data_IF_681900270192
#
_entry.id   IF_681900270192
#
_cell.length_a   1.000
_cell.length_b   1.000
_cell.length_c   1.000
_cell.angle_alpha   90.00
_cell.angle_beta   90.00
_cell.angle_gamma   90.00
#
_symmetry.space_group_name_H-M   'P 1'
#
loop_
_entity.id
_entity.type
_entity.pdbx_description
1 polymer ?
#
# COMPACT_ATOMS: atom_id res chain seq x y z
N UNK A 1 -4.02 19.47 -7.27
CA UNK A 1 -3.95 19.90 -5.88
C UNK A 1 -2.52 19.42 -6.10
N UNK A 2 -1.42 19.96 -5.43
CA UNK A 2 -0.07 19.17 -5.02
C UNK A 2 0.72 19.61 -3.43
N UNK A 3 0.53 18.70 -2.45
CA UNK A 3 0.98 19.14 -1.40
C UNK A 3 2.39 19.59 -1.38
N UNK A 4 2.45 20.98 -0.42
CA UNK A 4 3.88 21.90 -0.29
C UNK A 4 5.19 21.30 0.21
N UNK A 5 4.60 20.31 1.18
CA UNK A 5 5.36 19.78 2.06
C UNK A 5 5.34 18.21 1.28
N UNK A 6 6.32 17.53 2.15
CA UNK A 6 6.64 15.99 2.37
C UNK A 6 5.50 15.57 3.62
N UNK A 7 4.76 14.50 2.97
CA UNK A 7 3.65 14.43 4.28
C UNK A 7 3.97 13.52 4.70
N UNK A 8 3.66 13.14 6.35
CA UNK A 8 4.02 12.29 7.33
C UNK A 8 5.55 11.35 7.82
N UNK A 9 6.14 11.93 8.64
CA UNK A 9 7.28 11.30 8.80
C UNK A 9 7.42 9.85 9.03
N UNK A 10 6.66 9.04 8.94
CA UNK A 10 6.52 7.24 9.04
C UNK A 10 6.65 6.94 7.35
N UNK A 11 6.28 7.95 6.64
CA UNK A 11 5.48 7.74 5.12
C UNK A 11 3.91 7.70 4.95
N UNK A 12 4.08 7.17 4.07
CA UNK A 12 2.05 7.09 3.57
C UNK A 12 1.70 5.30 3.44
N UNK A 13 0.40 5.39 4.04
CA UNK A 13 -0.28 4.31 4.51
C UNK A 13 -1.11 4.11 3.31
N UNK A 14 -2.36 4.93 3.70
CA UNK A 14 -3.96 5.06 2.88
C UNK A 14 -4.09 6.73 2.48
N UNK A 15 -4.79 6.54 1.62
CA UNK A 15 -5.52 8.22 0.81
C UNK A 15 -6.94 7.82 0.71
N UNK A 16 -7.61 8.72 1.32
CA UNK A 16 -9.28 8.64 1.02
C UNK A 16 -9.76 9.60 1.09
N UNK A 17 -10.78 10.02 0.17
CA UNK A 17 -11.12 11.48 -0.09
C UNK A 17 -12.65 11.02 -0.74
N UNK A 18 -14.24 12.02 -0.22
CA UNK A 18 -15.12 11.78 -0.65
C UNK A 18 -15.10 12.47 -1.74
N UNK A 19 -15.91 11.92 -3.44
CA UNK A 19 -16.17 12.99 -4.71
C UNK A 19 -17.21 12.19 -5.17
N UNK A 20 -17.56 13.33 -5.78
CA UNK A 20 -18.84 13.09 -6.88
C UNK A 20 -18.71 14.51 -8.23
N UNK A 21 -19.60 13.98 -9.41
CA UNK A 21 -19.45 15.87 -10.54
C UNK A 21 -20.07 16.18 -9.72
N UNK A 22 -19.51 17.76 -10.29
CA UNK A 22 -19.57 18.69 -9.62
C UNK A 22 -21.35 19.38 -10.52
N UNK A 23 -22.11 19.89 -9.88
CA UNK A 23 -23.88 19.51 -9.91
C UNK A 23 -24.46 19.93 -11.24
N UNK A 24 -23.47 21.21 -11.51
CA UNK A 24 -24.11 21.94 -13.13
C UNK A 24 -23.27 21.73 -13.73
N UNK A 25 -21.99 20.44 -13.69
CA UNK A 25 -21.61 19.65 -14.90
C UNK A 25 -21.89 19.12 -15.81
N UNK A 26 -22.28 18.62 -17.08
CA UNK A 26 -22.78 18.25 -17.80
C UNK A 26 -21.58 16.68 -17.45
N UNK A 27 -20.78 16.60 -17.53
CA UNK A 27 -19.83 15.59 -17.43
C UNK A 27 -19.20 15.70 -15.97
N UNK A 28 -18.47 14.08 -15.88
CA UNK A 28 -17.51 13.84 -14.31
C UNK A 28 -16.06 13.79 -14.63
N UNK A 29 -14.85 14.86 -14.17
CA UNK A 29 -13.49 14.30 -14.40
C UNK A 29 -13.14 13.21 -13.78
N UNK A 30 -12.62 12.54 -15.05
CA UNK A 30 -11.59 11.40 -14.41
C UNK A 30 -10.42 12.64 -13.08
N UNK A 31 -10.11 11.60 -11.61
CA UNK A 31 -9.02 12.59 -11.45
C UNK A 31 -8.04 11.31 -10.53
N UNK A 32 -6.68 11.42 -11.12
CA UNK A 32 -5.56 10.59 -10.85
C UNK A 32 -5.03 11.07 -9.63
N UNK A 33 -4.67 10.07 -8.84
CA UNK A 33 -4.14 10.17 -7.46
C UNK A 33 -2.73 9.57 -7.57
N UNK A 34 -1.49 10.64 -7.14
CA UNK A 34 -0.11 10.53 -7.39
C UNK A 34 0.57 10.83 -6.15
N UNK A 35 2.03 10.38 -6.27
CA UNK A 35 3.07 10.65 -5.34
C UNK A 35 4.33 10.49 -6.12
N UNK A 36 5.21 11.57 -5.17
CA UNK A 36 6.29 11.63 -5.45
C UNK A 36 7.68 11.90 -4.68
N UNK A 37 8.83 11.74 -4.55
CA UNK A 37 10.17 11.79 -3.36
C UNK A 37 10.00 13.35 -4.09
N UNK A 38 9.91 14.30 -4.92
CA UNK A 38 10.46 15.69 -5.10
C UNK A 38 9.37 16.03 -6.08
N UNK A 39 8.80 17.44 -6.08
CA UNK A 39 7.35 18.36 -6.46
C UNK A 39 8.19 18.34 -8.16
N UNK A 40 9.27 18.47 -8.43
CA UNK A 40 10.05 19.17 -9.62
C UNK A 40 10.50 18.05 -10.49
N UNK A 41 11.43 17.13 -10.31
CA UNK A 41 12.37 16.83 -10.61
C UNK A 41 11.73 14.77 -10.53
N UNK A 42 10.62 14.79 -9.50
CA UNK A 42 10.50 13.66 -8.65
C UNK A 42 9.47 12.91 -9.94
N UNK A 43 9.49 11.50 -10.24
CA UNK A 43 8.47 10.64 -10.90
C UNK A 43 7.58 10.24 -9.99
N UNK A 44 6.65 10.70 -10.59
CA UNK A 44 4.95 10.73 -10.11
C UNK A 44 4.83 9.69 -10.46
N UNK A 45 3.91 8.50 -9.25
CA UNK A 45 3.60 7.47 -9.50
C UNK A 45 1.96 7.41 -8.86
N UNK A 46 1.44 7.10 -10.32
CA UNK A 46 -0.37 6.44 -10.10
C UNK A 46 -0.24 5.54 -8.57
N UNK A 47 -1.25 6.43 -7.66
CA UNK A 47 -1.91 5.29 -6.95
C UNK A 47 -3.19 5.20 -6.71
N UNK A 48 -3.93 5.96 -7.10
CA UNK A 48 -5.01 5.71 -7.41
C UNK A 48 -5.43 6.79 -8.61
N UNK A 49 -7.01 6.29 -8.68
CA UNK A 49 -7.91 6.90 -10.09
C UNK A 49 -9.28 6.91 -10.21
N UNK A 50 -9.57 7.86 -10.09
CA UNK A 50 -11.36 7.76 -9.68
C UNK A 50 -11.91 8.38 -11.47
N UNK A 51 -13.33 8.44 -11.47
CA UNK A 51 -14.34 8.85 -12.60
C UNK A 51 -15.22 9.30 -12.05
N UNK A 52 -15.09 10.32 -11.86
CA UNK A 52 -16.83 10.84 -11.72
C UNK A 52 -17.74 11.26 -12.41
N UNK A 53 -17.86 10.92 -13.41
CA UNK A 53 -18.84 11.01 -14.53
C UNK A 53 -20.10 10.16 -13.80
N UNK A 54 -21.17 10.26 -14.33
CA UNK A 54 -22.36 9.52 -13.66
C UNK A 54 -22.23 9.52 -12.37
N UNK A 55 -21.10 10.11 -11.25
CA UNK A 55 -21.42 10.13 -9.73
C UNK A 55 -22.41 11.41 -9.31
N UNK A 56 -23.53 11.09 -8.98
CA UNK A 56 -24.21 12.05 -8.48
C UNK A 56 -24.27 12.38 -6.89
N UNK A 57 -24.03 11.71 -6.02
CA UNK A 57 -24.06 11.78 -4.40
C UNK A 57 -22.11 11.67 -4.44
N UNK A 58 -22.15 12.07 -3.52
CA UNK A 58 -20.90 12.12 -2.43
C UNK A 58 -20.67 10.78 -2.00
N UNK A 59 -19.20 10.07 -3.02
CA UNK A 59 -18.96 8.87 -2.73
C UNK A 59 -17.32 8.78 -2.25
N UNK A 60 -17.56 7.68 -1.02
CA UNK A 60 -16.47 7.47 -0.80
C UNK A 60 -15.20 6.66 -1.24
N UNK A 61 -14.05 7.31 -1.85
CA UNK A 61 -12.86 6.45 -2.57
C UNK A 61 -11.86 6.29 -1.44
N UNK A 62 -11.10 5.07 -1.26
CA UNK A 62 -9.89 4.84 -0.54
C UNK A 62 -9.27 3.58 -1.38
N UNK A 63 -7.44 4.48 -1.21
CA UNK A 63 -6.91 3.28 -2.07
C UNK A 63 -5.05 3.31 -0.63
N UNK A 64 -4.80 2.15 -0.53
CA UNK A 64 -3.53 1.57 -0.19
C UNK A 64 -2.19 2.42 -0.78
N UNK A 65 -1.48 2.61 -0.35
CA UNK A 65 -0.05 3.64 -0.58
C UNK A 65 1.09 2.22 -0.11
N UNK A 66 1.34 2.07 0.73
CA UNK A 66 2.23 1.32 1.19
C UNK A 66 3.84 1.70 1.03
N UNK A 67 3.54 3.39 2.06
CA UNK A 67 5.17 3.53 1.24
C UNK A 67 5.84 4.05 2.26
N UNK A 68 6.89 3.30 3.02
CA UNK A 68 7.49 3.80 4.19
C UNK A 68 8.60 4.99 4.09
N UNK A 69 8.57 6.09 3.33
CA UNK A 69 8.92 7.13 3.31
C UNK A 69 8.08 8.09 3.22
N UNK A 70 8.79 9.47 3.76
CA UNK A 70 7.66 10.43 3.28
C UNK A 70 7.50 11.46 1.42
N UNK A 71 6.44 11.41 1.43
CA UNK A 71 5.97 11.78 -0.50
C UNK A 71 5.56 13.07 -0.18
N UNK A 72 5.28 13.54 -1.66
CA UNK A 72 4.28 14.70 -1.44
C UNK A 72 3.50 13.61 -2.63
N UNK A 73 1.82 14.29 -2.31
CA UNK A 73 0.99 13.94 -2.67
C UNK A 73 0.20 14.82 -3.53
N UNK A 74 0.17 14.29 -4.61
CA UNK A 74 -0.61 14.71 -5.80
C UNK A 74 -2.28 14.97 -6.55
N UNK A 75 -3.18 15.40 -6.70
CA UNK A 75 -4.21 14.98 -7.37
C UNK A 75 -4.14 15.83 -8.90
N UNK A 76 -4.74 15.25 -9.57
CA UNK A 76 -4.78 15.59 -11.13
C UNK A 76 -5.43 15.17 -11.52
N UNK A 77 -6.53 16.16 -12.75
CA UNK A 77 -7.37 16.13 -13.87
C UNK A 77 -6.44 14.81 -14.77
N UNK A 78 -6.79 13.97 -15.23
CA UNK A 78 -6.69 13.46 -16.62
C UNK A 78 -7.01 14.66 -17.79
N UNK A 79 -6.74 15.41 -18.54
CA UNK A 79 -7.00 16.33 -19.48
C UNK A 79 -7.54 15.35 -21.01
N UNK A 80 -8.98 15.85 -21.17
CA UNK A 80 -9.74 15.21 -22.50
C UNK A 80 -10.27 16.51 -22.83
N UNK A 81 -10.68 16.46 -23.89
CA UNK A 81 -12.11 17.18 -24.55
C UNK A 81 -13.21 16.79 -23.66
N UNK A 82 -13.73 18.14 -23.21
CA UNK A 82 -15.16 18.25 -22.27
C UNK A 82 -14.99 17.14 -20.61
N UNK A 83 -13.93 16.89 -20.37
CA UNK A 83 -13.06 16.42 -19.20
C UNK A 83 -14.10 16.88 -18.01
N UNK A 84 -15.00 17.66 -17.79
CA UNK A 84 -16.14 18.08 -16.85
C UNK A 84 -15.47 18.58 -15.57
N UNK A 85 -15.88 18.66 -14.59
CA UNK A 85 -15.94 18.88 -13.13
C UNK A 85 -15.96 18.25 -12.04
N UNK A 86 -14.91 17.85 -11.12
CA UNK A 86 -15.09 16.90 -9.82
C UNK A 86 -15.27 17.95 -8.59
N UNK A 87 -16.04 17.12 -7.43
CA UNK A 87 -15.98 17.69 -6.37
C UNK A 87 -14.69 16.77 -5.72
N UNK A 88 -14.05 17.27 -4.60
CA UNK A 88 -13.49 16.58 -3.86
C UNK A 88 -13.99 16.94 -2.19
N UNK A 89 -14.25 16.19 -1.68
CA UNK A 89 -13.99 16.51 -0.08
C UNK A 89 -13.69 16.05 1.28
N UNK A 90 -13.02 15.92 2.63
CA UNK A 90 -13.02 15.15 3.12
C UNK A 90 -11.61 14.35 2.83
N UNK A 91 -10.26 15.13 2.30
CA UNK A 91 -9.19 14.09 2.07
C UNK A 91 -8.07 13.66 3.29
N UNK A 92 -8.35 12.44 3.68
CA UNK A 92 -7.48 12.09 4.69
C UNK A 92 -6.56 11.04 4.36
N UNK A 93 -5.50 11.10 4.61
CA UNK A 93 -3.96 10.42 4.00
C UNK A 93 -3.34 9.76 5.89
N UNK A 94 -3.99 8.76 5.52
CA UNK A 94 -3.22 8.06 6.97
C UNK A 94 -1.30 7.77 6.91
N UNK A 95 -1.00 7.70 8.07
CA UNK A 95 0.58 7.31 8.14
C UNK A 95 0.93 5.85 7.28
N UNK A 96 2.06 5.17 6.84
CA UNK A 96 2.23 4.12 6.58
C UNK A 96 2.84 3.50 8.12
N UNK A 97 1.83 1.90 8.12
CA UNK A 97 2.14 1.41 9.23
C UNK A 97 2.80 0.09 8.47
N UNK A 98 3.88 -0.25 9.13
CA UNK A 98 4.77 -1.05 9.50
C UNK A 98 4.08 -2.57 9.48
N UNK A 99 3.76 -3.16 8.19
CA UNK A 99 3.30 -4.86 8.44
C UNK A 99 3.70 -5.44 9.74
N UNK A 100 2.83 -5.27 11.03
CA UNK A 100 3.11 -6.43 12.39
C UNK A 100 3.48 -8.07 11.80
N UNK A 101 4.59 -8.34 11.31
CA UNK A 101 5.22 -9.47 11.12
C UNK A 101 5.21 -10.38 12.16
N UNK A 102 4.76 -11.47 12.42
CA UNK A 102 4.81 -12.29 13.22
C UNK A 102 6.84 -12.80 13.11
N UNK A 103 7.38 -13.37 14.51
CA UNK A 103 8.61 -14.36 14.01
C UNK A 103 9.00 -15.08 13.31
N UNK A 104 7.87 -15.77 12.81
CA UNK A 104 7.25 -17.19 11.46
C UNK A 104 7.86 -16.36 10.61
N UNK A 105 6.49 -15.60 9.89
CA UNK A 105 6.45 -14.58 8.72
C UNK A 105 7.76 -13.72 8.51
N UNK A 106 8.59 -13.12 9.40
CA UNK A 106 10.03 -12.52 9.23
C UNK A 106 11.10 -13.93 9.01
N UNK A 107 11.37 -14.68 9.39
CA UNK A 107 11.94 -15.61 8.90
C UNK A 107 11.85 -16.28 7.40
N UNK A 108 10.38 -16.50 7.10
CA UNK A 108 10.03 -17.05 5.63
C UNK A 108 10.28 -15.84 4.67
N UNK A 109 10.44 -14.45 5.10
CA UNK A 109 11.43 -13.23 4.41
C UNK A 109 12.55 -13.37 3.97
N UNK A 110 13.17 -13.84 5.72
CA UNK A 110 14.46 -13.65 5.18
C UNK A 110 14.98 -14.70 4.44
N UNK A 111 14.21 -15.70 3.73
CA UNK A 111 14.61 -16.73 2.84
C UNK A 111 13.87 -16.42 1.72
N UNK A 112 13.01 -15.74 1.36
CA UNK A 112 12.53 -15.26 0.23
C UNK A 112 11.05 -16.46 -0.10
N UNK A 113 10.77 -17.12 1.20
CA UNK A 113 9.35 -17.97 1.12
C UNK A 113 7.95 -16.91 1.52
N UNK A 114 7.37 -17.44 0.71
CA UNK A 114 5.61 -16.28 0.97
C UNK A 114 4.69 -17.47 1.89
N UNK A 115 4.44 -16.37 2.83
CA UNK A 115 3.41 -17.06 3.88
C UNK A 115 2.28 -17.59 3.27
N UNK A 116 1.67 -19.00 3.46
CA UNK A 116 0.90 -19.84 2.25
C UNK A 116 0.92 -20.32 1.19
N UNK A 117 2.64 -20.17 0.86
CA UNK A 117 3.10 -21.29 -0.07
C UNK A 117 2.92 -22.52 0.36
N UNK A 118 2.79 -23.81 -0.02
CA UNK A 118 2.91 -25.10 -0.21
C UNK A 118 4.37 -25.76 0.50
N UNK A 119 4.52 -25.77 2.08
CA UNK A 119 5.22 -26.28 2.93
C UNK A 119 5.35 -25.15 3.45
N UNK A 120 4.92 -24.33 3.89
CA UNK A 120 4.81 -22.89 4.98
C UNK A 120 3.74 -22.66 5.63
N UNK A 121 3.01 -23.96 6.02
CA UNK A 121 2.26 -24.32 7.35
C UNK A 121 2.64 -24.19 8.57
N UNK A 122 2.51 -23.26 9.59
CA UNK A 122 3.04 -23.19 11.22
C UNK A 122 3.15 -24.74 11.05
N UNK A 123 2.13 -26.14 11.21
CA UNK A 123 2.46 -27.03 11.38
C UNK A 123 3.05 -28.28 10.49
N UNK A 124 3.63 -27.98 9.42
CA UNK A 124 3.87 -28.85 8.82
C UNK A 124 5.40 -29.16 9.00
N UNK A 125 6.42 -30.37 9.11
CA UNK A 125 7.84 -30.80 9.43
C UNK A 125 8.08 -31.02 7.94
N UNK A 126 9.32 -30.20 7.29
CA UNK A 126 9.91 -30.45 6.38
C UNK A 126 11.23 -31.39 6.23
N UNK A 127 11.70 -30.77 7.34
CA UNK A 127 13.41 -31.47 7.31
C UNK A 127 13.08 -33.03 7.86
N UNK A 128 12.08 -33.06 8.80
CA UNK A 128 11.39 -34.66 9.30
C UNK A 128 12.60 -35.07 10.49
N UNK A 129 12.64 -33.51 11.41
CA UNK A 129 12.95 -33.72 12.89
C UNK A 129 12.03 -34.32 13.47
N UNK A 130 10.87 -34.34 13.71
CA UNK A 130 9.65 -33.90 14.55
C UNK A 130 9.33 -32.67 15.04
N UNK A 131 10.21 -31.73 14.79
CA UNK A 131 9.36 -30.28 14.97
C UNK A 131 8.11 -29.33 13.75
N UNK A 132 7.42 -28.96 14.23
CA UNK A 132 6.97 -28.03 13.36
C UNK A 132 7.42 -26.81 13.23
N UNK A 133 7.41 -26.15 12.10
CA UNK A 133 7.41 -24.41 11.83
C UNK A 133 7.27 -23.39 12.98
N UNK A 134 6.75 -23.88 13.57
CA UNK A 134 6.59 -22.98 14.67
C UNK A 134 7.43 -23.15 15.95
N UNK A 135 7.98 -24.50 16.25
CA UNK A 135 9.12 -24.36 16.98
C UNK A 135 10.70 -24.67 16.56
N UNK A 136 10.51 -24.41 15.07
CA UNK A 136 11.99 -24.35 14.64
C UNK A 136 12.62 -22.86 14.79
N UNK A 137 12.40 -22.29 15.83
CA UNK A 137 12.95 -21.13 16.65
C UNK A 137 13.85 -21.00 17.68
N UNK A 138 14.05 -22.36 18.08
CA UNK A 138 14.95 -22.63 19.58
C UNK A 138 16.42 -22.89 18.99
N UNK A 139 17.65 -22.92 19.90
CA UNK A 139 19.02 -23.20 19.59
C UNK A 139 19.42 -24.78 19.50
N UNK A 140 17.88 -26.22 19.39
CA UNK A 140 18.15 -26.97 19.20
C UNK A 140 17.52 -27.47 17.81
N UNK A 141 16.19 -27.16 17.27
CA UNK A 141 15.79 -27.25 15.99
C UNK A 141 15.62 -26.43 15.18
N UNK A 142 16.36 -25.56 14.76
CA UNK A 142 16.65 -25.14 13.51
C UNK A 142 17.26 -26.31 12.48
N UNK A 143 16.77 -26.56 11.02
CA UNK A 143 17.29 -27.32 10.42
C UNK A 143 18.34 -27.02 9.56
N UNK A 144 18.93 -25.95 9.85
CA UNK A 144 19.77 -24.99 8.87
C UNK A 144 20.83 -24.25 10.00
N UNK A 145 20.76 -24.84 11.30
CA UNK A 145 21.92 -24.44 11.97
C UNK A 145 22.92 -25.09 11.88
N UNK A 146 24.06 -24.52 11.37
CA UNK A 146 25.48 -25.18 10.61
C UNK A 146 26.11 -26.02 11.92
N UNK A 147 25.39 -25.53 13.07
CA UNK A 147 26.30 -26.69 14.65
C UNK A 147 25.47 -27.87 14.68
N UNK A 148 24.06 -27.98 13.78
CA UNK A 148 23.80 -29.36 13.91
C UNK A 148 23.61 -29.89 12.76
N UNK A 149 23.64 -28.96 11.43
CA UNK A 149 23.81 -29.87 10.26
C UNK A 149 25.03 -29.05 9.67
N UNK A 150 26.25 -29.91 9.65
CA UNK A 150 27.36 -29.75 9.71
C UNK A 150 27.89 -29.55 7.71
#
# INVERSE_FOLDING_TARGET
MTSSNKLLSAGLGTISFWYAKYATSVNGAELVVEVATDTTAGDWMEVGRINANGVTELTKYETTVGINQPMYVRFRNVFVEDIGQVNVDNILIGPYQAPNYSAYELYLRQYNVTPGDSGTAPNEDWDGDGYTNTNEFDELTNPYDEAIHP
#
